data_IF_796576489896
#
_entry.id   IF_796576489896
#
_cell.length_a   1.000
_cell.length_b   1.000
_cell.length_c   1.000
_cell.angle_alpha   90.00
_cell.angle_beta   90.00
_cell.angle_gamma   90.00
#
_symmetry.space_group_name_H-M   'P 1'
#
loop_
_entity.id
_entity.type
_entity.pdbx_description
1 polymer ?
#
# COMPACT_ATOMS: atom_id res chain seq x y z
N UNK A 1 21.00 7.38 17.03
CA UNK A 1 19.67 6.37 17.06
C UNK A 1 19.56 6.35 15.31
N UNK A 2 20.01 5.49 14.70
CA UNK A 2 19.46 4.88 13.04
C UNK A 2 17.90 5.65 12.98
N UNK A 3 17.77 6.73 12.52
CA UNK A 3 16.40 6.80 12.14
C UNK A 3 15.28 6.12 11.08
N UNK A 4 14.59 5.57 11.33
CA UNK A 4 14.19 4.70 10.83
C UNK A 4 12.73 4.82 9.91
N UNK A 5 13.48 5.61 8.83
CA UNK A 5 12.44 5.88 7.47
C UNK A 5 11.67 5.14 6.95
N UNK A 6 10.35 4.96 6.93
CA UNK A 6 8.95 4.39 5.88
C UNK A 6 8.95 4.95 4.69
N UNK A 7 8.59 4.49 4.16
CA UNK A 7 8.07 5.09 2.80
C UNK A 7 6.45 4.32 2.04
N UNK A 8 5.90 5.59 1.81
CA UNK A 8 4.76 5.20 1.12
C UNK A 8 4.64 5.36 -0.57
N UNK A 9 4.73 4.19 -1.68
CA UNK A 9 5.13 5.78 -2.31
C UNK A 9 4.06 4.81 -3.88
N UNK A 10 3.59 5.87 -4.44
CA UNK A 10 3.10 5.34 -5.42
C UNK A 10 1.45 6.56 -5.35
N UNK A 11 0.37 6.36 -6.11
CA UNK A 11 -1.01 6.89 -6.21
C UNK A 11 -1.19 8.18 -4.59
N UNK A 12 -1.11 9.21 -4.75
CA UNK A 12 -1.90 10.12 -4.22
C UNK A 12 -2.86 10.61 -5.08
N UNK A 13 -4.35 10.67 -4.98
CA UNK A 13 -5.53 11.26 -5.28
C UNK A 13 -6.56 11.71 -4.35
N UNK A 14 -7.77 11.87 -5.13
CA UNK A 14 -8.73 12.31 -4.76
C UNK A 14 -9.99 11.38 -5.14
N UNK A 15 -10.75 10.32 -4.11
CA UNK A 15 -11.82 10.03 -4.24
C UNK A 15 -13.07 11.00 -4.32
N UNK A 16 -13.59 10.59 -5.59
CA UNK A 16 -14.64 11.79 -5.66
C UNK A 16 -16.33 11.30 -5.43
N UNK A 17 -16.89 11.13 -4.53
CA UNK A 17 -17.84 10.60 -3.70
C UNK A 17 -19.25 11.73 -4.41
N UNK A 18 -20.16 11.38 -4.38
CA UNK A 18 -21.54 12.14 -4.36
C UNK A 18 -21.34 13.47 -3.03
N UNK A 19 -20.73 13.00 -1.93
CA UNK A 19 -20.84 13.81 -0.93
C UNK A 19 -19.75 14.50 -0.52
N UNK A 20 -18.87 14.46 -1.65
CA UNK A 20 -17.28 15.29 -1.34
C UNK A 20 -16.50 14.37 -1.76
N UNK A 21 -15.30 15.13 -1.89
CA UNK A 21 -14.28 14.39 -2.14
C UNK A 21 -13.37 14.09 -0.84
N UNK A 22 -12.62 12.97 -0.71
CA UNK A 22 -11.41 12.24 0.37
C UNK A 22 -10.56 12.31 -0.21
N UNK A 23 -9.40 12.30 0.41
CA UNK A 23 -8.03 12.09 0.43
C UNK A 23 -8.16 10.97 0.16
N UNK A 24 -7.78 9.81 -1.03
CA UNK A 24 -7.09 8.42 -1.09
C UNK A 24 -5.80 8.06 -1.35
N UNK A 25 -5.62 7.00 -1.80
CA UNK A 25 -4.28 6.51 -2.30
C UNK A 25 -3.53 5.48 -1.44
N UNK A 26 -3.67 4.22 -1.74
CA UNK A 26 -2.91 2.83 -0.97
C UNK A 26 -1.93 3.64 0.10
N UNK A 27 -0.49 4.26 -1.17
CA UNK A 27 1.02 4.22 -0.72
C UNK A 27 0.39 5.61 0.74
N UNK A 28 -0.21 6.49 0.45
CA UNK A 28 -0.65 7.77 1.05
C UNK A 28 -1.27 7.39 2.26
N UNK A 29 -2.35 6.12 2.42
CA UNK A 29 -3.20 5.58 4.28
C UNK A 29 -1.97 5.02 4.42
N UNK A 30 -1.56 4.25 3.90
CA UNK A 30 -0.05 3.29 4.82
C UNK A 30 0.86 3.98 5.78
N UNK A 31 1.46 5.64 4.35
CA UNK A 31 2.62 6.03 5.32
C UNK A 31 1.80 6.83 6.73
N UNK A 32 0.44 7.18 6.39
CA UNK A 32 0.01 8.11 6.99
C UNK A 32 -0.64 7.25 8.64
N UNK A 33 -0.65 5.96 8.23
CA UNK A 33 -0.88 5.38 9.37
C UNK A 33 0.23 4.41 10.55
N UNK A 34 1.42 4.36 9.37
CA UNK A 34 2.52 4.61 9.92
C UNK A 34 3.26 5.71 11.16
N UNK A 35 2.59 6.79 10.35
CA UNK A 35 3.29 7.90 10.92
C UNK A 35 2.78 7.88 12.43
N UNK A 36 1.48 7.44 13.15
CA UNK A 36 0.54 7.47 14.33
C UNK A 36 1.63 6.25 14.86
N UNK A 37 2.41 5.55 14.67
CA UNK A 37 3.47 5.10 15.56
C UNK A 37 4.32 5.69 15.98
N UNK A 38 4.57 7.14 15.40
CA UNK A 38 5.62 7.84 16.09
C UNK A 38 6.88 7.61 14.84
N UNK A 39 6.98 6.45 13.78
CA UNK A 39 8.00 6.18 12.88
C UNK A 39 8.38 7.63 11.89
N UNK A 40 9.37 7.95 11.26
CA UNK A 40 9.44 8.68 9.98
C UNK A 40 8.90 8.59 9.11
N UNK A 41 7.92 8.56 8.71
CA UNK A 41 6.96 8.33 7.32
C UNK A 41 6.93 8.89 6.25
N UNK A 42 6.89 8.98 4.78
CA UNK A 42 6.55 9.51 4.11
C UNK A 42 6.14 9.37 3.10
N UNK A 43 5.52 10.14 2.18
CA UNK A 43 4.72 9.60 1.03
C UNK A 43 5.60 10.42 -0.15
N UNK A 44 5.67 9.28 -1.19
CA UNK A 44 6.45 9.99 -2.38
C UNK A 44 5.27 9.20 -3.38
N UNK A 45 5.14 10.50 -4.06
CA UNK A 45 3.87 10.79 -5.51
C UNK A 45 4.08 11.68 -6.15
N UNK A 46 3.25 12.25 -6.70
CA UNK A 46 3.32 13.04 -7.84
C UNK A 46 1.95 14.05 -7.91
N UNK A 47 1.77 15.03 -8.09
CA UNK A 47 0.96 15.80 -7.75
C UNK A 47 0.68 17.23 -8.98
N UNK A 48 -0.56 17.28 -9.62
CA UNK A 48 -0.70 18.38 -11.03
C UNK A 48 -0.08 19.73 -10.43
N UNK A 49 -0.23 20.55 -11.41
CA UNK A 49 0.13 22.09 -10.90
C UNK A 49 -1.11 22.62 -11.01
N UNK A 50 -2.04 22.30 -10.15
CA UNK A 50 -3.60 22.44 -9.90
C UNK A 50 -4.34 22.66 -8.77
N UNK A 51 -5.58 22.93 -8.71
CA UNK A 51 -6.01 23.68 -7.45
C UNK A 51 -6.01 21.73 -6.27
N UNK A 52 -5.85 20.65 -6.95
CA UNK A 52 -6.57 19.98 -6.53
C UNK A 52 -4.69 19.08 -5.82
N UNK A 53 -4.01 19.24 -6.53
CA UNK A 53 -2.57 18.89 -5.90
C UNK A 53 -2.34 19.93 -4.83
N UNK A 54 -2.35 21.42 -4.79
CA UNK A 54 -2.36 22.61 -3.98
C UNK A 54 -3.31 21.65 -3.07
N UNK A 55 -4.37 21.41 -2.71
CA UNK A 55 -4.79 20.76 -1.37
C UNK A 55 -4.61 19.32 -0.95
N UNK A 56 -4.13 18.59 -1.89
CA UNK A 56 -3.28 17.61 -1.79
C UNK A 56 -2.09 17.81 -0.65
N UNK A 57 -1.30 18.37 -1.15
CA UNK A 57 0.31 18.95 -0.18
C UNK A 57 -0.56 19.59 1.04
N UNK A 58 -1.58 20.46 1.18
CA UNK A 58 -1.91 21.11 2.21
C UNK A 58 -2.67 20.20 3.10
N UNK A 59 -3.24 19.42 2.89
CA UNK A 59 -4.06 17.89 3.49
C UNK A 59 -2.25 17.31 4.29
N UNK A 60 -1.36 17.00 3.52
CA UNK A 60 -0.48 16.35 4.43
C UNK A 60 0.24 17.15 4.96
N UNK A 61 0.23 18.45 4.91
CA UNK A 61 0.72 19.53 5.95
C UNK A 61 0.07 19.40 7.43
N UNK A 62 -1.23 19.92 7.28
CA UNK A 62 -2.45 19.44 8.28
C UNK A 62 -2.16 18.52 9.04
N UNK A 63 -1.79 17.27 8.55
CA UNK A 63 -1.95 16.13 8.85
C UNK A 63 -0.23 15.70 9.49
N UNK A 64 0.48 16.79 9.33
CA UNK A 64 1.90 16.76 9.69
C UNK A 64 2.54 15.38 9.10
N UNK A 65 2.06 15.23 7.94
CA UNK A 65 2.64 13.70 7.17
C UNK A 65 3.83 14.59 6.29
N UNK A 66 4.92 13.41 6.33
CA UNK A 66 6.25 13.92 5.56
C UNK A 66 5.49 13.42 3.96
N UNK A 67 6.60 14.05 3.36
CA UNK A 67 6.16 14.18 1.91
C UNK A 67 7.14 14.33 0.85
N UNK A 68 7.39 13.34 0.00
CA UNK A 68 8.43 14.37 -1.24
C UNK A 68 7.45 13.88 -2.04
N UNK A 69 6.75 15.09 -2.88
CA UNK A 69 5.95 14.67 -3.95
C UNK A 69 6.21 15.99 -4.73
N UNK A 70 6.53 15.62 -5.80
CA UNK A 70 6.84 16.07 -6.91
C UNK A 70 5.49 17.00 -7.98
N UNK A 71 5.98 17.95 -8.81
CA UNK A 71 4.65 19.08 -8.75
C UNK A 71 5.01 18.65 -10.62
N UNK A 72 4.03 18.15 -11.44
CA UNK A 72 4.57 17.53 -12.43
C UNK A 72 3.22 18.01 -13.54
N UNK A 73 3.42 18.51 -14.79
CA UNK A 73 2.63 19.05 -16.18
C UNK A 73 1.99 18.39 -16.38
N UNK A 74 0.60 17.24 -15.35
CA UNK A 74 -0.11 16.39 -15.48
C UNK A 74 -1.03 16.39 -14.52
N UNK A 75 -2.63 16.41 -15.26
CA UNK A 75 -3.33 16.69 -13.57
C UNK A 75 -3.44 15.85 -12.51
N UNK A 76 -3.78 16.27 -11.30
CA UNK A 76 -3.89 15.64 -9.88
C UNK A 76 -4.95 14.43 -10.06
N UNK A 77 -4.43 13.68 -9.33
CA UNK A 77 -5.42 11.80 -9.80
C UNK A 77 -6.57 12.22 -9.16
N UNK A 78 -7.77 11.41 -10.06
CA UNK A 78 -8.72 11.28 -9.27
C UNK A 78 -9.42 10.15 -9.56
N UNK A 79 -9.87 9.78 -8.39
CA UNK A 79 -11.08 8.72 -8.93
C UNK A 79 -13.14 9.04 -8.29
N UNK A 80 -13.28 8.87 -9.56
CA UNK A 80 -14.68 9.25 -9.82
C UNK A 80 -15.56 7.61 -9.24
N UNK A 81 -16.25 8.15 -8.19
CA UNK A 81 -17.28 6.93 -7.50
C UNK A 81 -18.58 7.10 -8.12
N UNK A 82 -19.13 6.39 -8.89
CA UNK A 82 -20.55 6.32 -9.23
C UNK A 82 -21.55 5.65 -8.79
N UNK A 83 -22.48 5.81 -8.65
CA UNK A 83 -23.57 4.27 -8.55
C UNK A 83 -24.02 3.73 -9.64
N UNK A 84 -24.03 2.89 -10.22
CA UNK A 84 -25.36 1.70 -11.08
C UNK A 84 -26.38 2.21 -11.08
N UNK A 85 -27.03 1.43 -11.51
CA UNK A 85 -28.54 1.70 -11.55
C UNK A 85 -28.77 0.78 -10.26
N UNK A 86 -28.10 -0.40 -9.95
CA UNK A 86 -28.52 -1.11 -8.79
C UNK A 86 -28.04 -1.14 -7.67
N UNK A 87 -27.21 0.68 -7.35
CA UNK A 87 -26.77 0.82 -6.40
C UNK A 87 -25.25 0.66 -5.68
N UNK A 88 -24.35 0.07 -7.07
CA UNK A 88 -23.20 -0.68 -6.68
C UNK A 88 -22.10 0.81 -6.88
N UNK A 89 -20.97 0.62 -6.70
CA UNK A 89 -20.18 1.48 -6.74
C UNK A 89 -19.33 0.98 -7.62
N UNK A 90 -19.30 1.84 -8.65
CA UNK A 90 -18.65 1.72 -10.04
C UNK A 90 -16.91 2.61 -10.16
N UNK A 91 -16.14 2.34 -10.06
CA UNK A 91 -15.04 3.51 -9.95
C UNK A 91 -14.06 3.90 -11.59
N UNK A 92 -14.08 5.43 -11.36
CA UNK A 92 -13.18 5.60 -12.87
C UNK A 92 -12.29 6.21 -11.98
N UNK A 93 -11.27 5.75 -12.41
CA UNK A 93 -9.79 5.83 -12.65
C UNK A 93 -9.06 6.38 -13.27
N UNK A 94 -8.88 7.75 -12.83
CA UNK A 94 -8.39 8.39 -14.76
C UNK A 94 -6.68 8.21 -14.63
N UNK A 95 -6.68 8.14 -16.03
CA UNK A 95 -5.53 7.58 -16.55
C UNK A 95 -4.76 8.75 -17.32
N UNK A 96 -3.73 9.25 -17.20
CA UNK A 96 -2.39 10.17 -17.63
C UNK A 96 -2.79 11.24 -16.73
N UNK A 97 -2.90 10.67 -15.53
CA UNK A 97 -2.92 11.96 -14.12
C UNK A 97 -1.34 11.58 -13.36
N UNK A 98 -0.55 13.11 -12.48
CA UNK A 98 0.49 12.91 -12.03
C UNK A 98 1.53 11.81 -11.37
N UNK A 99 0.32 11.34 -10.67
CA UNK A 99 0.93 9.81 -9.84
C UNK A 99 1.42 8.60 -10.97
N UNK A 100 0.90 8.84 -12.17
CA UNK A 100 1.42 8.03 -13.77
C UNK A 100 3.00 8.43 -14.18
N UNK A 101 3.41 9.17 -13.70
CA UNK A 101 4.49 10.74 -13.64
C UNK A 101 5.06 10.68 -12.67
N UNK A 102 5.35 10.12 -11.96
CA UNK A 102 6.72 9.67 -10.56
C UNK A 102 8.39 9.72 -11.36
N UNK A 103 8.66 11.52 -10.92
CA UNK A 103 9.93 11.38 -11.97
C UNK A 103 11.09 10.52 -10.77
N UNK A 104 11.58 10.26 -11.34
CA UNK A 104 13.49 9.63 -10.55
C UNK A 104 14.12 10.83 -10.20
N UNK A 105 14.40 11.27 -9.47
CA UNK A 105 15.23 12.62 -8.70
C UNK A 105 16.50 12.14 -7.72
N UNK A 106 17.75 13.14 -7.93
CA UNK A 106 18.73 12.72 -7.01
C UNK A 106 18.10 12.54 -5.69
N UNK A 107 17.24 13.42 -5.07
CA UNK A 107 16.35 13.69 -4.21
C UNK A 107 16.44 12.49 -3.44
N UNK A 108 15.26 11.89 -4.44
CA UNK A 108 14.48 10.68 -4.40
C UNK A 108 15.41 9.32 -4.03
N UNK A 109 16.53 9.31 -5.11
CA UNK A 109 17.71 8.58 -4.76
C UNK A 109 18.42 8.45 -3.42
N UNK A 110 18.46 9.26 -2.81
CA UNK A 110 19.27 9.39 -1.57
C UNK A 110 18.43 9.34 -0.34
N UNK A 111 17.06 9.15 -0.87
CA UNK A 111 16.14 8.95 0.10
C UNK A 111 16.09 7.47 0.36
N UNK A 112 16.41 7.08 -1.01
CA UNK A 112 16.08 5.30 -1.46
C UNK A 112 17.07 4.29 -0.25
N UNK A 113 18.40 5.49 -0.01
CA UNK A 113 19.52 4.69 0.12
C UNK A 113 19.41 4.89 1.63
N UNK A 114 18.38 5.61 2.19
CA UNK A 114 18.65 5.63 3.68
C UNK A 114 17.26 4.82 3.95
N UNK A 115 15.86 4.51 3.49
CA UNK A 115 14.74 4.12 3.98
C UNK A 115 14.86 2.86 3.91
N UNK A 116 14.21 2.16 5.62
CA UNK A 116 14.22 1.42 6.20
C UNK A 116 13.22 0.00 5.73
N UNK A 117 12.23 0.95 5.49
CA UNK A 117 10.57 0.03 4.79
C UNK A 117 10.04 0.87 3.90
N UNK A 118 9.93 0.22 2.16
CA UNK A 118 8.85 0.69 1.92
C UNK A 118 7.74 -0.03 1.53
N UNK A 119 6.41 1.23 1.29
CA UNK A 119 5.29 -0.04 0.66
C UNK A 119 4.97 0.37 -0.79
N UNK A 120 4.91 0.01 -1.72
CA UNK A 120 4.32 -0.30 -3.01
C UNK A 120 3.04 -0.94 -3.46
N UNK A 121 2.19 -0.63 -4.43
CA UNK A 121 1.23 -0.97 -5.03
C UNK A 121 1.40 -1.17 -7.11
N UNK A 122 0.39 -2.48 -7.50
CA UNK A 122 0.16 -2.89 -8.55
C UNK A 122 -0.10 -1.43 -9.34
N UNK A 123 -1.02 -0.36 -8.41
CA UNK A 123 -1.72 0.54 -9.89
C UNK A 123 -0.48 1.59 -10.08
N UNK A 124 0.22 1.98 -9.24
CA UNK A 124 1.34 3.22 -10.35
C UNK A 124 2.34 2.36 -11.07
N UNK A 125 2.28 1.29 -11.06
CA UNK A 125 3.18 1.14 -11.83
C UNK A 125 2.34 0.46 -13.45
N UNK A 126 1.16 0.85 -13.85
CA UNK A 126 1.00 1.19 -14.67
C UNK A 126 0.97 1.73 -15.78
N UNK A 127 1.60 3.32 -15.62
CA UNK A 127 2.26 3.91 -16.35
C UNK A 127 3.98 3.77 -15.85
N UNK A 128 4.97 3.77 -17.58
CA UNK A 128 6.33 3.33 -17.38
C UNK A 128 6.98 4.35 -16.34
N UNK A 129 6.18 5.60 -16.70
CA UNK A 129 7.37 6.35 -15.75
C UNK A 129 7.33 6.10 -14.24
N UNK A 130 6.18 6.10 -13.82
CA UNK A 130 6.19 5.57 -12.36
C UNK A 130 6.74 3.80 -12.18
N UNK A 131 6.08 3.39 -12.88
CA UNK A 131 6.65 1.70 -12.88
C UNK A 131 8.38 1.73 -12.95
N UNK A 132 9.48 2.49 -13.85
CA UNK A 132 10.75 2.52 -13.38
C UNK A 132 11.29 2.90 -12.32
N UNK A 133 10.29 4.48 -11.69
CA UNK A 133 10.54 5.32 -10.76
C UNK A 133 10.86 4.41 -9.40
N UNK A 134 9.85 3.66 -9.43
CA UNK A 134 9.44 2.29 -8.64
C UNK A 134 10.76 1.69 -8.40
N UNK A 135 10.58 1.00 -9.11
CA UNK A 135 12.47 0.13 -9.81
C UNK A 135 13.22 0.70 -9.49
N UNK A 136 13.69 1.60 -9.76
CA UNK A 136 14.63 2.55 -8.84
C UNK A 136 15.01 2.20 -7.73
N UNK A 137 14.01 3.26 -7.26
CA UNK A 137 14.08 3.57 -5.49
C UNK A 137 14.11 1.55 -5.26
N UNK A 138 13.48 0.80 -5.89
CA UNK A 138 13.75 -0.48 -5.06
C UNK A 138 15.30 -0.84 -5.01
N UNK A 139 15.54 -0.58 -6.41
CA UNK A 139 17.18 -1.29 -6.57
C UNK A 139 17.83 -0.09 -5.80
N UNK A 140 17.93 0.64 -5.77
CA UNK A 140 18.79 1.84 -4.54
C UNK A 140 18.66 1.62 -3.42
N UNK A 141 17.53 1.13 -2.51
CA UNK A 141 17.69 0.43 -1.31
C UNK A 141 18.48 -0.26 -0.49
N UNK A 142 19.37 -0.26 0.64
CA UNK A 142 20.07 -0.75 1.40
C UNK A 142 19.60 -3.17 0.98
N UNK A 143 20.42 -3.37 0.75
CA UNK A 143 20.29 -4.55 -0.05
C UNK A 143 19.60 -5.88 1.80
N UNK A 144 20.42 -5.02 2.51
CA UNK A 144 19.86 -5.72 3.94
C UNK A 144 19.06 -5.14 5.26
N UNK A 145 18.60 -5.17 5.95
CA UNK A 145 17.91 -4.70 6.93
C UNK A 145 16.81 -3.81 6.36
N UNK A 146 16.06 -4.51 5.27
CA UNK A 146 14.82 -3.30 4.87
C UNK A 146 13.76 -4.41 4.46
N UNK A 147 12.87 -3.50 4.71
CA UNK A 147 11.17 -4.35 3.94
C UNK A 147 11.06 -3.65 3.06
N UNK A 148 10.67 -4.77 1.77
CA UNK A 148 10.49 -4.24 0.51
C UNK A 148 8.54 -4.54 0.33
N UNK A 149 7.59 -3.72 0.77
CA UNK A 149 6.54 -4.48 1.16
C UNK A 149 5.95 -4.23 -0.07
N UNK A 150 5.40 -5.15 -0.44
CA UNK A 150 4.46 -5.40 -2.47
C UNK A 150 2.98 -5.35 -1.65
N UNK A 151 2.01 -4.41 -1.15
CA UNK A 151 0.86 -4.68 -1.41
C UNK A 151 0.11 -4.78 -2.63
N UNK A 152 -0.05 -5.72 -3.30
CA UNK A 152 -0.70 -6.25 -4.68
C UNK A 152 -1.70 -5.25 -5.03
N UNK A 153 -3.21 -5.32 -4.42
CA UNK A 153 -3.88 -4.43 -4.39
C UNK A 153 -4.45 -3.93 -6.03
N UNK A 154 -4.84 -4.93 -6.80
CA UNK A 154 -5.11 -5.18 -8.02
C UNK A 154 -6.47 -3.99 -8.47
N UNK A 155 -6.17 -3.19 -9.02
CA UNK A 155 -7.48 -2.18 -9.27
C UNK A 155 -7.82 -2.62 -11.15
N UNK A 156 -9.33 -2.52 -11.10
CA UNK A 156 -9.59 -3.18 -12.79
C UNK A 156 -8.56 -3.65 -13.58
N UNK A 157 -8.18 -3.20 -14.80
CA UNK A 157 -6.84 -3.98 -15.66
C UNK A 157 -5.93 -3.52 -15.63
N UNK A 158 -5.60 -2.65 -14.44
CA UNK A 158 -4.38 -1.83 -14.47
C UNK A 158 -3.12 -2.33 -13.81
N UNK A 159 -2.64 -3.99 -14.21
CA UNK A 159 -2.15 -4.49 -14.21
C UNK A 159 -1.59 -5.86 -14.93
N UNK A 160 -1.02 -5.81 -15.25
CA UNK A 160 0.00 -7.22 -16.15
C UNK A 160 0.60 -7.87 -15.24
N UNK A 161 1.10 -9.32 -15.94
CA UNK A 161 1.91 -10.43 -15.56
C UNK A 161 3.09 -10.11 -15.30
N UNK A 162 3.78 -9.15 -16.24
CA UNK A 162 5.46 -8.53 -16.22
C UNK A 162 5.20 -8.26 -15.06
N UNK A 163 4.53 -7.03 -14.88
CA UNK A 163 4.34 -6.12 -13.68
C UNK A 163 4.41 -6.81 -12.37
N UNK A 164 3.34 -7.55 -12.11
CA UNK A 164 3.29 -8.54 -10.90
C UNK A 164 4.92 -9.31 -10.76
N UNK A 165 5.14 -10.22 -11.86
CA UNK A 165 6.23 -11.03 -11.65
C UNK A 165 7.46 -10.39 -10.89
N UNK A 166 7.80 -9.19 -11.82
CA UNK A 166 8.85 -7.94 -11.27
C UNK A 166 8.46 -7.87 -10.36
N UNK A 167 7.39 -6.93 -9.88
CA UNK A 167 7.40 -6.99 -7.97
C UNK A 167 7.43 -7.88 -7.11
N UNK A 168 7.00 -8.81 -7.34
CA UNK A 168 7.40 -10.21 -6.32
C UNK A 168 8.78 -10.33 -6.27
N UNK A 169 10.04 -10.38 -7.57
CA UNK A 169 11.07 -10.74 -7.32
C UNK A 169 11.82 -9.58 -7.10
N UNK A 170 11.19 -7.92 -6.56
CA UNK A 170 11.82 -7.09 -6.10
C UNK A 170 10.95 -6.57 -4.37
N UNK A 171 9.98 -7.42 -4.13
CA UNK A 171 9.79 -7.47 -2.52
C UNK A 171 10.25 -8.28 -1.67
N UNK A 172 10.26 -8.08 -1.22
CA UNK A 172 10.82 -9.86 0.41
C UNK A 172 9.49 -9.22 1.49
N UNK A 173 8.49 -9.13 1.08
CA UNK A 173 7.15 -8.97 2.24
C UNK A 173 5.74 -8.70 0.73
N UNK A 174 5.05 -9.50 0.91
CA UNK A 174 4.03 -9.78 0.05
C UNK A 174 2.90 -9.49 0.87
N UNK A 175 1.83 -8.62 0.82
CA UNK A 175 0.72 -8.15 0.90
C UNK A 175 -0.37 -8.65 0.10
N UNK A 176 -1.37 -9.76 0.12
CA UNK A 176 -2.13 -9.99 -0.85
C UNK A 176 -3.88 -10.56 -0.17
N UNK A 177 -4.97 -9.96 -1.11
CA UNK A 177 -6.04 -10.73 -0.14
C UNK A 177 -6.46 -11.95 -0.90
N UNK A 178 -7.89 -12.90 -0.67
CA UNK A 178 -8.36 -14.06 -0.77
C UNK A 178 -8.70 -13.86 -2.39
N UNK A 179 -9.07 -13.08 -2.88
CA UNK A 179 -9.54 -12.78 -4.51
C UNK A 179 -8.51 -12.26 -5.12
N UNK A 180 -7.79 -11.58 -4.76
CA UNK A 180 -6.29 -11.68 -5.43
C UNK A 180 -5.22 -12.85 -5.58
N UNK A 181 -5.07 -13.22 -4.68
CA UNK A 181 -4.48 -14.57 -4.19
C UNK A 181 -5.03 -15.85 -6.05
N UNK A 182 -6.48 -15.57 -5.48
CA UNK A 182 -6.92 -16.31 -7.19
C UNK A 182 -6.99 -16.42 -8.04
N UNK A 183 -6.66 -14.47 -8.21
CA UNK A 183 -6.50 -14.35 -9.67
C UNK A 183 -4.99 -14.28 -9.96
N UNK A 184 -4.01 -14.32 -9.15
CA UNK A 184 -2.91 -14.16 -9.66
C UNK A 184 -2.81 -16.12 -9.60
N UNK A 185 -3.06 -16.08 -8.80
CA UNK A 185 -2.51 -18.01 -9.28
C UNK A 185 -3.24 -18.70 -10.40
N UNK A 186 -4.25 -18.33 -11.14
CA UNK A 186 -4.76 -18.32 -12.27
C UNK A 186 -4.11 -17.87 -13.37
N UNK A 187 -3.23 -16.46 -13.32
CA UNK A 187 -2.96 -15.94 -14.06
C UNK A 187 -1.55 -16.50 -14.21
N UNK A 188 -1.04 -17.11 -13.38
CA UNK A 188 0.40 -17.40 -13.26
C UNK A 188 0.36 -19.46 -13.36
N UNK A 189 -0.80 -19.82 -13.44
CA UNK A 189 -0.53 -21.25 -13.33
C UNK A 189 0.06 -21.71 -11.91
N UNK A 190 -0.37 -21.13 -10.85
CA UNK A 190 -0.35 -21.82 -9.69
C UNK A 190 -0.65 -23.13 -9.18
N UNK A 191 -0.52 -24.57 -8.92
CA UNK A 191 -1.39 -25.39 -8.56
C UNK A 191 -1.37 -25.47 -6.65
N UNK A 192 -2.31 -25.92 -6.41
CA UNK A 192 -2.65 -25.91 -4.81
C UNK A 192 -4.35 -26.07 -4.90
N UNK A 193 -4.46 -26.67 -3.69
CA UNK A 193 -5.99 -26.77 -3.50
C UNK A 193 -6.52 -25.68 -2.76
N UNK A 194 -5.98 -25.49 -1.76
CA UNK A 194 -6.17 -24.24 -0.95
C UNK A 194 -5.54 -22.62 -1.15
N UNK A 195 -6.11 -21.79 -0.07
CA UNK A 195 -5.01 -20.81 -0.23
C UNK A 195 -3.93 -20.52 0.56
N UNK A 196 -3.84 -21.31 1.02
CA UNK A 196 -2.31 -21.86 1.76
C UNK A 196 -1.38 -22.38 1.29
N UNK A 197 -1.43 -23.21 0.58
CA UNK A 197 -0.65 -23.73 -0.53
C UNK A 197 -0.17 -22.29 -1.31
N UNK A 198 -1.13 -21.84 -2.20
CA UNK A 198 -0.65 -21.16 -3.07
C UNK A 198 0.24 -19.39 -2.34
N UNK A 199 -0.34 -19.56 -1.12
CA UNK A 199 0.71 -19.02 -0.31
C UNK A 199 2.21 -19.00 0.11
N UNK A 200 2.22 -20.76 -0.12
CA UNK A 200 3.34 -21.18 0.47
C UNK A 200 4.49 -21.55 -1.06
N UNK A 201 3.56 -21.50 -1.96
CA UNK A 201 4.25 -21.30 -3.60
C UNK A 201 4.91 -20.13 -3.86
N UNK A 202 4.11 -19.12 -3.35
CA UNK A 202 4.42 -17.88 -3.65
C UNK A 202 6.09 -17.45 -2.95
N UNK A 203 5.49 -17.79 -1.62
CA UNK A 203 6.95 -17.59 -0.46
C UNK A 203 8.08 -18.05 -1.00
N UNK A 204 7.95 -19.34 -1.01
CA UNK A 204 9.15 -20.41 -1.55
C UNK A 204 10.14 -19.73 -3.07
N UNK A 205 9.12 -19.47 -3.76
CA UNK A 205 9.54 -19.33 -5.63
C UNK A 205 9.86 -17.81 -5.44
N UNK A 206 9.58 -17.21 -4.68
CA UNK A 206 10.03 -15.69 -4.71
C UNK A 206 11.10 -15.21 -3.63
N UNK A 207 11.20 -16.24 -2.75
CA UNK A 207 12.23 -16.32 -1.23
C UNK A 207 11.34 -15.19 -0.71
N UNK A 208 10.72 -14.68 -0.08
CA UNK A 208 10.01 -13.86 0.27
C UNK A 208 10.33 -14.78 1.55
N UNK A 209 10.57 -13.05 2.69
CA UNK A 209 10.89 -13.17 4.33
C UNK A 209 9.14 -13.17 4.85
N UNK A 210 8.15 -12.81 4.50
CA UNK A 210 6.43 -13.06 4.72
C UNK A 210 5.78 -12.79 3.73
N UNK A 211 4.56 -13.38 3.65
CA UNK A 211 3.52 -13.08 3.29
C UNK A 211 2.33 -13.20 4.01
N UNK A 212 1.81 -12.05 4.02
CA UNK A 212 0.34 -11.94 4.38
C UNK A 212 -0.69 -11.93 3.57
N UNK A 213 -2.11 -12.60 4.29
CA UNK A 213 -2.86 -13.47 3.14
C UNK A 213 -3.85 -12.48 4.16
N UNK A 214 -5.06 -11.54 4.07
CA UNK A 214 -5.87 -11.44 4.42
C UNK A 214 -7.19 -11.74 3.82
N UNK A 215 -8.43 -12.25 4.49
CA UNK A 215 -9.81 -12.97 3.89
C UNK A 215 -10.72 -12.15 4.52
N UNK A 216 -10.78 -10.70 4.88
CA UNK A 216 -12.03 -10.54 5.16
C UNK A 216 -12.33 -10.78 6.61
N UNK A 217 -13.59 -10.83 6.88
CA UNK A 217 -14.29 -11.57 7.69
C UNK A 217 -13.75 -12.87 8.01
N UNK A 218 -12.82 -13.66 7.49
CA UNK A 218 -12.77 -15.13 7.75
C UNK A 218 -11.12 -14.93 8.30
N UNK A 219 -10.50 -13.34 8.47
CA UNK A 219 -9.12 -13.18 9.39
C UNK A 219 -8.20 -13.22 8.26
N UNK A 220 -6.83 -13.40 8.48
CA UNK A 220 -5.94 -12.95 8.60
C UNK A 220 -4.80 -14.41 9.16
N UNK A 221 -3.99 -14.27 7.83
CA UNK A 221 -2.63 -15.38 7.79
C UNK A 221 -0.94 -14.31 7.30
N UNK A 222 -0.66 -14.72 8.12
CA UNK A 222 1.24 -14.40 8.23
C UNK A 222 1.65 -15.85 8.06
N UNK A 223 2.27 -16.16 6.77
CA UNK A 223 3.56 -17.13 6.78
C UNK A 223 4.95 -16.57 6.69
N UNK A 224 5.96 -17.34 7.27
CA UNK A 224 7.44 -17.23 6.98
C UNK A 224 7.88 -18.50 7.01
N UNK A 225 9.17 -18.58 6.54
CA UNK A 225 9.77 -20.02 6.08
C UNK A 225 9.94 -21.07 7.52
N UNK A 226 9.22 -20.30 8.81
CA UNK A 226 9.52 -21.15 9.70
C UNK A 226 7.88 -21.36 10.22
N UNK A 227 7.06 -20.37 9.95
CA UNK A 227 5.98 -20.87 11.00
C UNK A 227 4.38 -19.89 10.21
N UNK A 228 3.38 -20.53 10.55
CA UNK A 228 2.56 -19.40 9.94
C UNK A 228 1.52 -18.75 11.19
N UNK A 229 0.80 -17.35 11.21
CA UNK A 229 0.60 -17.05 12.31
C UNK A 229 -1.24 -16.83 11.95
N UNK A 230 -1.95 -17.39 12.36
CA UNK A 230 -3.47 -16.89 12.22
C UNK A 230 -4.01 -16.19 13.25
N UNK A 231 -5.00 -15.19 12.51
CA UNK A 231 -5.53 -14.01 13.79
C UNK A 231 -7.15 -14.07 12.88
N UNK A 232 -8.05 -14.05 14.05
CA UNK A 232 -9.82 -13.73 13.29
C UNK A 232 -10.07 -12.24 13.31
N UNK A 233 -10.58 -12.12 12.28
CA UNK A 233 -11.43 -11.07 12.24
C UNK A 233 -12.12 -10.38 13.49
N UNK A 234 -12.08 -9.31 14.34
CA UNK A 234 -12.53 -8.96 15.32
C UNK A 234 -14.23 -8.62 14.87
N UNK A 235 -15.03 -9.45 15.50
CA UNK A 235 -16.55 -8.96 15.05
C UNK A 235 -17.01 -7.76 16.25
N UNK A 236 -16.46 -6.18 15.03
CA UNK A 236 -17.37 -5.13 15.62
C UNK A 236 -18.00 -4.76 14.46
N UNK A 237 -18.78 -3.59 14.41
CA UNK A 237 -19.43 -3.17 13.03
C UNK A 237 -18.54 -1.90 13.17
N UNK A 238 -18.55 -2.77 11.54
CA UNK A 238 -17.69 -1.92 10.72
C UNK A 238 -18.15 -0.67 10.15
N UNK A 239 -18.03 0.84 10.56
CA UNK A 239 -17.98 2.07 10.49
C UNK A 239 -17.84 2.28 8.67
N UNK A 240 -16.21 1.66 8.03
CA UNK A 240 -16.21 1.83 6.66
C UNK A 240 -14.75 1.05 6.12
N UNK A 241 -14.54 0.00 5.29
CA UNK A 241 -14.04 -1.17 4.78
C UNK A 241 -12.53 -0.18 4.51
N UNK A 242 -12.99 0.94 3.52
CA UNK A 242 -11.54 1.50 2.78
C UNK A 242 -10.82 1.92 3.12
N UNK A 243 -9.10 1.29 3.08
CA UNK A 243 -8.50 1.58 4.04
C UNK A 243 -7.83 0.77 4.85
N UNK A 244 -8.58 -0.29 5.33
CA UNK A 244 -8.61 -1.34 6.25
C UNK A 244 -7.00 -2.12 5.89
N UNK A 245 -6.96 -2.31 4.89
CA UNK A 245 -5.85 -3.21 4.21
C UNK A 245 -4.74 -2.21 4.59
N UNK A 246 -4.87 -1.62 4.52
CA UNK A 246 -3.26 -0.03 3.88
C UNK A 246 -3.06 0.52 5.71
N UNK A 247 -3.86 0.11 6.96
CA UNK A 247 -3.79 -0.01 8.23
C UNK A 247 -3.68 -0.90 8.38
N UNK A 248 -3.81 -2.31 8.28
CA UNK A 248 -2.89 -3.51 8.30
C UNK A 248 -1.87 -3.63 8.19
N UNK A 249 -1.47 -3.40 7.06
CA UNK A 249 -0.19 -3.32 6.49
C UNK A 249 0.66 -2.42 6.88
N UNK A 250 0.33 -0.99 7.53
CA UNK A 250 0.95 -0.16 8.45
C UNK A 250 1.24 -0.43 9.68
N UNK A 251 0.23 -0.98 10.49
CA UNK A 251 0.29 -1.35 11.64
C UNK A 251 1.39 -2.77 11.86
N UNK A 252 0.96 -3.60 11.21
CA UNK A 252 1.97 -4.85 10.86
C UNK A 252 3.36 -4.25 10.82
N UNK A 253 4.06 -3.37 9.24
CA UNK A 253 5.41 -3.19 9.25
C UNK A 253 5.45 -2.77 10.31
N UNK A 254 4.94 -0.88 11.17
CA UNK A 254 4.97 -0.92 12.04
C UNK A 254 5.69 -1.50 13.24
N UNK A 255 4.65 -2.33 13.60
CA UNK A 255 4.98 -3.35 14.89
C UNK A 255 6.65 -4.34 14.51
N UNK A 256 6.67 -4.79 13.24
CA UNK A 256 8.27 -5.51 13.01
C UNK A 256 9.30 -4.56 13.31
N UNK A 257 9.44 -3.34 12.46
CA UNK A 257 10.23 -2.52 12.71
C UNK A 257 10.63 -1.94 14.19
N UNK A 258 9.38 -1.85 15.11
CA UNK A 258 9.71 -2.11 16.40
C UNK A 258 10.40 -3.16 17.35
N UNK A 259 10.47 -4.12 16.66
CA UNK A 259 11.01 -5.45 17.30
C UNK A 259 10.32 -5.88 17.55
N UNK A 260 8.83 -6.32 17.18
CA UNK A 260 8.35 -7.35 18.02
C UNK A 260 7.99 -8.33 16.78
N UNK A 261 7.86 -10.17 17.38
CA UNK A 261 7.63 -10.99 16.89
C UNK A 261 6.84 -10.89 16.10
N UNK A 262 6.76 -11.95 14.53
CA UNK A 262 5.63 -11.79 13.39
C UNK A 262 3.97 -11.84 14.40
N UNK A 263 4.18 -12.83 15.32
CA UNK A 263 2.52 -13.50 15.95
C UNK A 263 2.43 -12.29 17.01
N UNK A 264 2.88 -11.35 17.52
CA UNK A 264 2.63 -10.12 18.15
C UNK A 264 2.44 -8.87 16.91
N UNK A 265 3.11 -8.69 16.41
CA UNK A 265 2.89 -7.42 15.03
C UNK A 265 1.61 -8.04 14.28
N UNK A 266 1.17 -9.26 14.19
CA UNK A 266 -0.38 -9.87 13.48
C UNK A 266 -1.29 -9.70 14.09
N UNK A 267 -1.40 -10.28 15.63
CA UNK A 267 -2.31 -10.00 16.50
C UNK A 267 -2.70 -8.25 16.28
N UNK A 268 -1.63 -7.25 16.28
CA UNK A 268 -1.79 -5.80 16.14
C UNK A 268 -2.52 -5.46 15.32
N UNK A 269 -2.34 -5.99 14.13
CA UNK A 269 -2.55 -5.72 12.77
C UNK A 269 -3.44 -6.33 12.42
N UNK A 270 -4.60 -7.34 13.32
CA UNK A 270 -5.69 -8.03 13.13
C UNK A 270 -6.61 -7.28 14.44
N UNK A 271 -5.91 -7.10 15.12
CA UNK A 271 -6.69 -7.04 16.18
C UNK A 271 -7.49 -5.31 16.65
N UNK A 272 -7.58 -4.68 15.32
CA UNK A 272 -8.46 -3.81 15.68
C UNK A 272 -8.03 -2.58 16.10
N UNK A 273 -7.39 -1.47 15.58
CA UNK A 273 -7.39 -0.72 15.51
C UNK A 273 -8.27 0.20 14.80
N UNK A 274 -9.34 1.16 15.23
CA UNK A 274 -10.15 2.06 14.90
C UNK A 274 -9.31 2.68 13.68
N UNK A 275 -9.91 2.39 12.19
CA UNK A 275 -9.65 2.67 11.27
C UNK A 275 -10.09 4.56 11.15
N UNK A 276 -9.09 4.91 10.98
CA UNK A 276 -9.30 6.71 10.48
C UNK A 276 -8.90 6.78 9.73
N UNK A 277 -9.82 7.48 8.90
CA UNK A 277 -9.47 7.72 7.52
C UNK A 277 -8.12 8.93 7.60
N UNK A 278 -7.55 9.09 6.38
CA UNK A 278 -7.02 10.33 5.94
C UNK A 278 -7.81 11.73 5.99
N UNK A 279 -9.33 11.81 5.93
CA UNK A 279 -10.37 12.19 5.46
C UNK A 279 -11.07 12.65 7.13
N UNK A 280 -11.10 11.92 8.10
CA UNK A 280 -11.95 12.33 9.22
C UNK A 280 -10.96 12.85 10.28
N UNK A 281 -11.44 13.72 11.36
CA UNK A 281 -10.73 14.16 12.21
C UNK A 281 -10.27 13.27 13.16
N UNK A 282 -9.67 12.35 14.20
CA UNK A 282 -9.56 11.57 14.90
C UNK A 282 -10.58 12.18 16.30
N UNK A 283 -11.62 10.83 16.54
CA UNK A 283 -12.49 11.18 17.42
C UNK A 283 -11.47 11.58 18.69
N UNK A 284 -11.64 13.23 19.50
CA UNK A 284 -11.32 13.37 20.80
C UNK A 284 -11.48 12.05 21.28
N UNK A 285 -9.71 11.83 22.29
CA UNK A 285 -9.55 10.91 23.26
C UNK A 285 -10.30 10.51 24.63
#
# INVERSE_FOLDING_TARGET
MNNTIVVGMGEALWDVLPEGKKLGGAPANFAYHVSQFGLDSRVVSAVGDDKLGVEILDNFREKQLNCMIEIVPYPTGTVQVELDAEGIPCYDIKEGVAWDNIPYTPALEGLARQTTAVCFGSLAQRSVVSRETINQFLDAMPKEGTLKVFDINLRQGFYTKEVLCNSFHKCNVLKINDEELVTVSRMFGYPGIDLQDKCWILLAKYNLKMLILTCGVNGSYVFTPGEISFVETPKVEVADTVGAGDSFTATFVAAILKGKPVAEAHKLAGGGFVFVWLGDGMPDA
#
